data_IF_677764912301
#
_entry.id   IF_677764912301
#
_cell.length_a   1.000
_cell.length_b   1.000
_cell.length_c   1.000
_cell.angle_alpha   90.00
_cell.angle_beta   90.00
_cell.angle_gamma   90.00
#
_symmetry.space_group_name_H-M   'P 1'
#
loop_
_entity.id
_entity.type
_entity.pdbx_description
1 polymer ?
#
# COMPACT_ATOMS: atom_id res chain seq x y z
N UNK A 1 -5.95 -21.05 -11.91
CA UNK A 1 -6.98 -19.38 -11.67
C UNK A 1 -7.01 -18.88 -10.30
N UNK A 2 -5.82 -18.18 -10.29
CA UNK A 2 -5.91 -17.60 -8.72
C UNK A 2 -5.01 -16.55 -8.81
N UNK A 3 -4.51 -15.74 -10.12
CA UNK A 3 -4.33 -14.70 -10.71
C UNK A 3 -5.00 -13.43 -10.65
N UNK A 4 -6.43 -13.31 -10.91
CA UNK A 4 -7.54 -12.78 -11.25
C UNK A 4 -7.88 -12.41 -9.98
N UNK A 5 -7.79 -12.96 -8.50
CA UNK A 5 -8.66 -12.65 -7.30
C UNK A 5 -7.46 -11.67 -6.64
N UNK A 6 -5.67 -11.60 -6.91
CA UNK A 6 -5.18 -11.02 -6.08
C UNK A 6 -4.75 -9.50 -6.36
N UNK A 7 -5.53 -8.99 -7.88
CA UNK A 7 -5.14 -7.69 -8.24
C UNK A 7 -6.41 -6.95 -8.35
N UNK A 8 -6.54 -5.69 -7.51
CA UNK A 8 -7.48 -4.59 -7.89
C UNK A 8 -7.22 -3.84 -9.05
N UNK A 9 -8.61 -4.44 -9.61
CA UNK A 9 -8.30 -3.79 -11.03
C UNK A 9 -8.79 -1.93 -11.31
N UNK A 10 -8.69 -1.26 -10.25
CA UNK A 10 -8.63 0.21 -10.35
C UNK A 10 -7.29 0.63 -10.62
N UNK A 11 -6.27 0.04 -9.28
CA UNK A 11 -4.96 0.61 -9.47
C UNK A 11 -3.58 -0.31 -9.65
N UNK A 12 -4.44 -2.05 -9.97
CA UNK A 12 -3.37 -2.31 -10.20
C UNK A 12 -2.23 -3.15 -9.07
N UNK A 13 -2.97 -2.76 -8.38
CA UNK A 13 -2.20 -2.89 -6.87
C UNK A 13 -2.71 -4.56 -6.67
N UNK A 14 -1.46 -5.24 -5.44
CA UNK A 14 -2.65 -6.26 -4.82
C UNK A 14 -3.40 -5.68 -4.26
N UNK A 15 -4.14 -6.69 -3.95
CA UNK A 15 -5.34 -6.85 -3.29
C UNK A 15 -5.36 -6.74 -1.64
N UNK A 16 -6.18 -6.71 -1.14
CA UNK A 16 -6.56 -7.61 0.44
C UNK A 16 -6.01 -8.98 0.27
N UNK A 17 -6.91 -9.48 -0.74
CA UNK A 17 -6.63 -11.65 -0.25
C UNK A 17 -5.14 -11.66 -1.06
N UNK A 18 -4.28 -11.06 -1.67
CA UNK A 18 -3.18 -11.07 -1.78
C UNK A 18 -2.10 -10.69 -0.18
N UNK A 19 -2.80 -9.99 0.38
CA UNK A 19 -1.90 -9.38 1.51
C UNK A 19 -2.05 -10.41 2.61
N UNK A 20 -3.06 -10.73 2.92
CA UNK A 20 -3.58 -11.54 3.76
C UNK A 20 -3.09 -12.71 3.82
N UNK A 21 -2.45 -13.60 2.23
CA UNK A 21 -2.13 -14.57 2.39
C UNK A 21 -0.34 -14.23 2.65
N UNK A 22 0.25 -13.34 1.90
CA UNK A 22 1.32 -12.73 2.61
C UNK A 22 1.97 -12.80 3.14
N UNK A 23 0.90 -11.80 4.47
CA UNK A 23 1.73 -11.52 5.45
C UNK A 23 1.91 -13.04 6.78
N UNK A 24 0.85 -13.83 6.02
CA UNK A 24 0.92 -15.09 7.20
C UNK A 24 2.85 -15.63 6.95
N UNK A 25 2.81 -15.69 5.60
CA UNK A 25 3.87 -16.33 4.78
C UNK A 25 5.33 -15.46 5.15
N UNK A 26 5.10 -13.93 5.90
CA UNK A 26 6.30 -13.33 6.35
C UNK A 26 6.35 -13.57 7.46
N UNK A 27 5.04 -13.51 8.34
CA UNK A 27 5.25 -14.14 9.78
C UNK A 27 6.12 -15.31 10.12
N UNK A 28 5.69 -16.44 9.34
CA UNK A 28 5.93 -17.58 9.50
C UNK A 28 7.55 -17.64 9.03
N UNK A 29 8.33 -17.00 8.09
CA UNK A 29 9.74 -16.66 7.61
C UNK A 29 10.43 -15.65 8.96
N UNK A 30 9.70 -14.46 9.01
CA UNK A 30 10.34 -13.96 10.72
C UNK A 30 10.72 -14.81 11.81
N UNK A 31 9.77 -14.71 12.11
CA UNK A 31 9.41 -16.19 13.37
C UNK A 31 11.18 -17.18 13.27
N UNK A 32 11.55 -17.31 12.30
CA UNK A 32 12.86 -18.43 12.13
C UNK A 32 14.16 -17.53 11.63
N UNK A 33 13.82 -16.56 11.92
CA UNK A 33 15.21 -15.79 11.65
C UNK A 33 16.02 -14.59 12.20
N UNK A 34 15.09 -14.11 12.98
CA UNK A 34 15.67 -12.56 14.02
C UNK A 34 15.45 -11.34 13.09
N UNK A 35 14.55 -11.71 12.00
CA UNK A 35 14.08 -10.58 10.65
C UNK A 35 13.34 -9.63 11.33
N UNK A 36 13.22 -8.52 11.15
CA UNK A 36 12.00 -7.39 11.02
C UNK A 36 11.08 -7.54 10.18
N UNK A 37 9.86 -7.17 9.96
CA UNK A 37 9.08 -6.39 9.14
C UNK A 37 8.12 -5.33 9.43
N UNK A 38 8.34 -4.21 9.07
CA UNK A 38 7.76 -3.18 9.30
C UNK A 38 6.52 -2.88 8.21
N UNK A 39 5.26 -2.54 8.74
CA UNK A 39 3.73 -2.57 8.06
C UNK A 39 3.88 -0.87 7.95
N UNK A 40 3.86 -0.38 6.66
CA UNK A 40 2.44 1.07 6.94
C UNK A 40 1.28 0.80 6.63
N UNK A 41 0.59 1.69 7.51
CA UNK A 41 -1.11 1.95 6.75
C UNK A 41 -1.34 3.17 6.60
N UNK A 42 -1.92 3.42 5.57
CA UNK A 42 -1.85 4.92 4.84
C UNK A 42 -3.65 4.94 4.71
N UNK A 43 -4.59 5.75 4.79
CA UNK A 43 -5.37 6.22 4.77
C UNK A 43 -5.69 7.62 4.03
N UNK A 44 -6.16 7.83 3.16
CA UNK A 44 -6.36 9.38 2.29
C UNK A 44 -7.63 10.49 2.83
N UNK A 45 -6.65 11.54 3.82
CA UNK A 45 -7.88 12.51 4.17
C UNK A 45 -8.83 12.60 3.77
N UNK A 46 -9.98 12.98 4.20
CA UNK A 46 -11.64 13.51 3.39
C UNK A 46 -11.37 12.96 1.91
N UNK A 47 -10.91 11.62 1.57
CA UNK A 47 -11.35 11.11 -0.18
C UNK A 47 -13.06 10.83 -0.16
N UNK A 48 -13.91 10.69 0.54
CA UNK A 48 -15.26 10.74 0.30
C UNK A 48 -15.62 12.10 0.20
N UNK A 49 -15.53 13.10 0.54
CA UNK A 49 -15.54 14.89 0.18
C UNK A 49 -14.94 15.46 -1.27
N UNK A 50 -14.18 14.16 -1.79
CA UNK A 50 -13.74 14.21 -3.07
C UNK A 50 -14.68 13.62 -3.79
N UNK A 51 -15.08 12.30 -3.41
CA UNK A 51 -16.30 11.78 -4.17
C UNK A 51 -17.56 12.65 -3.97
N UNK A 52 -17.84 12.72 -2.63
CA UNK A 52 -18.67 13.93 -3.14
C UNK A 52 -19.11 15.09 -3.85
N UNK A 53 -17.66 15.54 -3.88
CA UNK A 53 -17.97 16.90 -4.83
C UNK A 53 -17.31 17.03 -5.64
N UNK A 54 -16.84 15.75 -6.55
CA UNK A 54 -16.05 15.78 -7.54
C UNK A 54 -16.64 14.72 -8.85
N UNK A 55 -17.41 13.95 -8.05
CA UNK A 55 -18.28 12.43 -8.48
C UNK A 55 -16.76 11.29 -8.28
N UNK A 56 -17.21 10.25 -8.71
CA UNK A 56 -16.92 8.81 -8.27
C UNK A 56 -15.28 9.00 -9.53
N UNK A 57 -16.07 8.89 -10.66
CA UNK A 57 -14.77 8.95 -11.75
C UNK A 57 -13.29 10.01 -11.43
N UNK A 58 -13.31 11.25 -10.70
CA UNK A 58 -12.29 11.91 -10.17
C UNK A 58 -11.99 11.16 -9.00
N UNK A 59 -12.49 10.58 -7.90
CA UNK A 59 -11.73 9.40 -6.70
C UNK A 59 -11.00 8.79 -7.15
N UNK A 60 -12.00 7.77 -8.12
CA UNK A 60 -11.04 6.85 -9.01
C UNK A 60 -9.41 7.37 -9.70
N UNK A 61 -9.34 8.11 -10.30
CA UNK A 61 -8.33 9.32 -10.66
C UNK A 61 -7.04 9.30 -9.76
N UNK A 62 -7.57 9.86 -8.30
CA UNK A 62 -7.04 10.02 -7.36
C UNK A 62 -6.55 8.71 -6.94
N UNK A 63 -7.11 7.45 -6.36
CA UNK A 63 -6.85 6.60 -6.25
C UNK A 63 -5.15 6.18 -7.47
N UNK A 64 -5.47 6.27 -8.26
CA UNK A 64 -4.92 5.87 -9.24
C UNK A 64 -3.12 6.38 -9.45
N UNK A 65 -3.46 7.62 -9.18
CA UNK A 65 -2.64 8.35 -8.85
C UNK A 65 -1.71 8.21 -7.17
N UNK A 66 -2.25 7.84 -6.13
CA UNK A 66 -1.66 7.67 -5.23
C UNK A 66 -1.25 6.39 -5.49
N UNK A 67 -1.52 5.39 -5.84
CA UNK A 67 -1.35 4.09 -5.91
C UNK A 67 0.38 3.99 -7.02
N UNK A 68 0.06 5.06 -7.75
CA UNK A 68 1.45 5.14 -8.57
C UNK A 68 2.64 6.01 -7.55
N UNK A 69 2.68 6.79 -6.82
CA UNK A 69 3.08 7.73 -6.00
C UNK A 69 3.59 6.61 -5.20
N UNK A 70 2.37 6.01 -4.25
CA UNK A 70 3.36 4.96 -3.64
C UNK A 70 4.26 4.22 -3.90
N UNK A 71 4.16 3.20 -4.57
CA UNK A 71 5.12 2.45 -5.53
C UNK A 71 6.25 3.29 -6.27
N UNK A 72 5.99 4.46 -6.32
CA UNK A 72 7.80 4.84 -6.80
C UNK A 72 7.85 5.08 -5.62
N UNK A 73 7.43 5.35 -4.65
CA UNK A 73 8.57 5.83 -3.51
C UNK A 73 9.34 4.56 -2.76
N UNK A 74 8.91 3.36 -3.01
CA UNK A 74 9.48 1.52 -2.14
C UNK A 74 10.14 1.37 -3.63
N UNK A 75 11.05 0.45 -3.22
CA UNK A 75 11.95 -0.92 -3.95
C UNK A 75 10.79 -1.89 -4.44
N UNK A 76 11.07 -2.18 -5.42
CA UNK A 76 10.49 -3.45 -6.14
C UNK A 76 10.08 -4.92 -5.10
N UNK A 77 11.30 -4.48 -4.39
CA UNK A 77 11.10 -6.14 -3.37
C UNK A 77 10.51 -5.72 -2.52
N UNK A 78 9.71 -4.44 -2.12
CA UNK A 78 8.47 -4.05 -1.16
C UNK A 78 7.33 -4.29 -1.93
N UNK A 79 5.60 -4.16 -0.96
CA UNK A 79 5.05 -4.40 -1.71
C UNK A 79 3.67 -3.29 -1.24
N UNK A 80 3.27 -2.94 -1.93
CA UNK A 80 1.65 -1.65 -1.77
C UNK A 80 1.00 -2.49 -2.38
N UNK A 81 -0.09 -2.79 -1.52
CA UNK A 81 -1.11 -3.36 -1.42
C UNK A 81 -2.55 -2.66 -1.29
N UNK A 82 -3.08 -2.20 -2.31
CA UNK A 82 -5.08 -1.65 -1.80
C UNK A 82 -5.60 -2.59 -1.12
N UNK A 83 -5.89 -2.24 -0.09
CA UNK A 83 -6.78 -2.94 1.05
C UNK A 83 -8.37 -2.66 0.89
N UNK A 84 -8.91 -1.83 0.47
CA UNK A 84 -10.12 -1.78 0.42
C UNK A 84 -10.49 0.05 0.49
N UNK A 85 -11.69 0.56 -0.14
CA UNK A 85 -11.74 2.09 -0.73
C UNK A 85 -10.19 2.88 -0.94
N UNK A 86 -10.40 4.08 0.04
CA UNK A 86 -8.95 4.26 0.07
C UNK A 86 -7.66 4.05 1.31
N UNK A 87 -7.68 3.00 1.31
CA UNK A 87 -6.52 2.29 2.45
C UNK A 87 -5.52 1.57 1.10
N UNK A 88 -4.41 2.27 2.00
CA UNK A 88 -3.55 1.36 1.20
C UNK A 88 -2.55 1.10 2.36
N UNK A 89 -1.85 -0.50 2.19
CA UNK A 89 -0.74 -1.15 2.90
C UNK A 89 0.26 -1.14 2.41
N UNK A 90 1.83 -0.84 3.11
CA UNK A 90 3.05 -1.48 2.60
C UNK A 90 3.67 -1.92 3.53
N UNK A 91 4.14 -3.32 2.73
CA UNK A 91 4.83 -4.22 3.77
C UNK A 91 6.31 -3.84 3.31
N UNK A 92 7.08 -3.85 4.49
CA UNK A 92 8.45 -3.59 4.42
C UNK A 92 9.41 -4.66 4.88
N UNK A 93 9.92 -5.63 3.78
CA UNK A 93 10.91 -7.16 4.95
C UNK A 93 12.15 -6.22 5.20
N UNK A 94 13.16 -6.96 6.41
CA UNK A 94 13.94 -6.70 6.94
C UNK A 94 14.28 -4.88 6.74
N UNK A 95 13.39 -4.35 7.52
CA UNK A 95 13.69 -2.66 7.61
C UNK A 95 13.17 -2.88 9.21
N UNK A 96 14.15 -1.95 9.89
CA UNK A 96 13.84 -1.57 10.87
C UNK A 96 13.06 -0.08 11.00
N UNK A 97 12.33 0.04 11.95
CA UNK A 97 11.77 1.18 12.34
C UNK A 97 11.76 2.83 12.18
N UNK A 98 13.17 2.89 12.33
CA UNK A 98 13.63 3.98 11.80
C UNK A 98 13.40 4.33 9.93
N UNK A 99 14.28 3.05 9.56
CA UNK A 99 14.15 3.30 8.08
C UNK A 99 12.90 3.26 7.19
N UNK A 100 11.85 2.94 8.30
CA UNK A 100 10.13 2.52 7.51
C UNK A 100 9.95 3.82 8.15
N UNK A 101 9.82 4.85 9.06
CA UNK A 101 10.02 6.28 9.05
C UNK A 101 10.32 7.30 8.38
N UNK A 102 11.56 6.92 7.56
CA UNK A 102 12.12 7.66 6.48
C UNK A 102 11.40 7.21 5.34
N UNK A 103 10.96 5.85 4.71
CA UNK A 103 10.20 6.03 3.67
C UNK A 103 8.49 6.30 3.92
N UNK A 104 8.19 6.74 5.25
CA UNK A 104 6.47 7.41 5.53
C UNK A 104 6.51 8.81 5.08
N UNK A 105 8.06 9.41 5.67
CA UNK A 105 8.19 10.88 5.48
C UNK A 105 8.53 11.27 3.83
N UNK A 106 9.25 10.37 3.41
CA UNK A 106 9.06 10.42 1.71
C UNK A 106 7.86 10.74 0.95
N UNK A 107 6.84 9.38 1.76
CA UNK A 107 5.42 9.36 0.79
C UNK A 107 5.04 10.74 1.41
N UNK A 108 4.84 10.85 2.76
CA UNK A 108 3.90 12.51 2.95
C UNK A 108 4.05 13.20 2.05
N UNK A 109 5.92 13.51 1.58
CA UNK A 109 6.44 14.39 0.83
C UNK A 109 5.80 14.70 -0.48
N UNK A 110 5.76 13.46 -1.28
CA UNK A 110 5.24 12.87 -2.45
C UNK A 110 3.92 13.65 -2.36
N UNK A 111 2.98 13.05 -1.68
CA UNK A 111 1.58 13.43 -1.84
C UNK A 111 1.16 14.42 -1.65
N UNK A 112 2.18 15.72 -1.17
CA UNK A 112 1.99 16.83 -0.63
C UNK A 112 2.09 17.85 -2.53
N UNK A 113 2.98 16.92 -3.28
CA UNK A 113 3.12 17.83 -4.68
C UNK A 113 2.10 17.91 -4.99
#
# INVERSE_FOLDING_TARGET
MKRLAYIDPLTQLPNRSFFDENLLKNLTSISKSDETLSILFIDLDSFKEINDTFGHDVGDLLLQQVAFILTSCVPESDCVVRLAGDEFIITLPLLDKEKAFKIANTILHELKR
#
